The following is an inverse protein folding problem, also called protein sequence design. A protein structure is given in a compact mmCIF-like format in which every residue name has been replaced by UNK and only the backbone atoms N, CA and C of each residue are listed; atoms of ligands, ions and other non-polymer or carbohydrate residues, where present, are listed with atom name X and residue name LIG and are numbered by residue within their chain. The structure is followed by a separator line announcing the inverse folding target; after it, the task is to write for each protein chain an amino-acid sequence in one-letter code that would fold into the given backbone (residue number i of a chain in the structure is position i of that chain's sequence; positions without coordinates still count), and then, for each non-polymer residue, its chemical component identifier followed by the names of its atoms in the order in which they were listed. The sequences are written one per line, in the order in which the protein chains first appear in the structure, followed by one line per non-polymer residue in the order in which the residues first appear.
data_IF_905446402950
#
_entry.id   IF_905446402950
#
_cell.length_a   1.000
_cell.length_b   1.000
_cell.length_c   1.000
_cell.angle_alpha   90.00
_cell.angle_beta   90.00
_cell.angle_gamma   90.00
#
_symmetry.space_group_name_H-M   'P 1'
#
loop_
_entity.id
_entity.type
_entity.pdbx_description
1 polymer ?
#
# COMPACT_ATOMS: atom_id res chain seq x y z
N UNK A 1 12.57 23.06 -5.48
CA UNK A 1 11.40 22.86 -4.58
C UNK A 1 10.33 22.69 -6.04
N UNK A 2 9.64 21.71 -5.32
CA UNK A 2 8.38 21.06 -5.92
C UNK A 2 7.35 21.99 -6.44
N UNK A 3 7.04 22.01 -7.37
CA UNK A 3 5.47 22.84 -8.24
C UNK A 3 4.82 21.63 -8.80
N UNK A 4 3.59 21.93 -9.19
CA UNK A 4 2.41 20.84 -9.87
C UNK A 4 3.11 20.42 -11.20
N UNK A 5 3.72 21.40 -11.87
CA UNK A 5 4.61 21.18 -13.06
C UNK A 5 5.44 20.05 -13.22
N UNK A 6 6.48 19.93 -12.23
CA UNK A 6 7.54 19.16 -11.60
C UNK A 6 6.90 17.89 -11.06
N UNK A 7 6.23 17.91 -10.21
CA UNK A 7 5.01 16.76 -9.73
C UNK A 7 4.42 16.16 -10.50
N UNK A 8 3.36 16.73 -11.48
CA UNK A 8 2.64 16.29 -12.57
C UNK A 8 3.52 15.01 -13.86
N UNK A 9 3.28 14.07 -13.96
CA UNK A 9 3.59 12.74 -15.01
C UNK A 9 2.47 12.59 -15.83
N UNK A 10 2.57 13.85 -16.76
CA UNK A 10 1.75 13.12 -18.40
C UNK A 10 1.38 11.98 -19.05
N UNK A 11 2.38 10.92 -18.62
CA UNK A 11 2.14 9.77 -18.83
C UNK A 11 1.30 8.71 -18.31
N UNK A 12 1.69 9.07 -16.74
CA UNK A 12 0.83 8.24 -15.46
C UNK A 12 -0.53 9.06 -15.72
N UNK A 13 -0.98 10.27 -15.93
CA UNK A 13 -1.70 11.08 -15.38
C UNK A 13 -2.74 10.41 -17.02
N UNK A 14 -2.51 10.56 -18.19
CA UNK A 14 -3.41 10.33 -19.33
C UNK A 14 -4.00 8.48 -19.40
N UNK A 15 -2.43 7.78 -18.83
CA UNK A 15 -3.03 6.41 -18.96
C UNK A 15 -4.03 6.23 -18.07
N UNK A 16 -4.50 6.79 -16.60
CA UNK A 16 -5.37 6.63 -15.50
C UNK A 16 -6.56 7.25 -15.74
N UNK A 17 -6.24 8.04 -17.16
CA UNK A 17 -7.48 8.83 -17.67
C UNK A 17 -7.88 9.23 -18.75
N UNK A 18 -8.38 8.00 -19.45
CA UNK A 18 -8.63 8.12 -20.92
C UNK A 18 -9.66 9.20 -21.26
N UNK A 19 -10.77 9.24 -20.44
CA UNK A 19 -11.78 10.48 -20.45
C UNK A 19 -10.54 11.78 -21.09
N UNK A 20 -9.69 12.41 -20.26
CA UNK A 20 -8.90 12.93 -20.86
C UNK A 20 -7.70 12.94 -22.17
N UNK A 21 -7.61 11.75 -22.54
CA UNK A 21 -7.13 11.83 -23.68
C UNK A 21 -8.39 12.01 -24.72
N UNK A 22 -9.05 11.99 -25.06
CA UNK A 22 -10.72 12.30 -25.62
C UNK A 22 -11.25 13.77 -25.67
N UNK A 23 -11.04 14.46 -24.26
CA UNK A 23 -10.92 15.73 -24.06
C UNK A 23 -9.84 16.34 -24.68
N UNK A 24 -8.55 16.00 -24.99
CA UNK A 24 -7.07 16.48 -25.71
C UNK A 24 -7.61 16.38 -27.16
N UNK A 25 -7.80 15.04 -27.76
CA UNK A 25 -8.14 14.74 -28.95
C UNK A 25 -9.32 15.83 -29.38
N UNK A 26 -10.32 16.13 -28.48
CA UNK A 26 -11.31 17.25 -29.29
C UNK A 26 -10.89 18.83 -29.28
N UNK A 27 -9.66 18.75 -28.54
CA UNK A 27 -9.15 20.59 -28.12
C UNK A 27 -9.52 21.07 -27.35
N UNK A 28 -10.11 20.46 -26.58
CA UNK A 28 -10.85 21.32 -25.28
C UNK A 28 -9.52 21.44 -24.38
N UNK A 29 -8.71 21.04 -24.05
CA UNK A 29 -7.50 20.79 -23.40
C UNK A 29 -6.33 21.01 -24.41
N UNK A 30 -4.78 21.15 -24.06
CA UNK A 30 -3.92 21.43 -24.64
C UNK A 30 -3.18 20.16 -23.76
N UNK A 31 -3.05 20.04 -23.01
CA UNK A 31 -2.33 18.52 -22.33
C UNK A 31 -2.93 18.33 -21.20
N UNK A 32 -2.36 16.98 -20.42
CA UNK A 32 -3.18 16.60 -19.10
C UNK A 32 -2.55 17.54 -18.68
N UNK A 33 -1.58 17.95 -17.80
CA UNK A 33 -1.59 19.01 -17.29
C UNK A 33 -2.08 19.85 -17.11
N UNK A 34 -2.99 20.68 -18.32
CA UNK A 34 -3.43 21.96 -18.59
C UNK A 34 -5.09 21.17 -17.73
N UNK A 35 -5.43 19.96 -18.05
CA UNK A 35 -6.57 19.36 -17.59
C UNK A 35 -6.28 19.25 -16.12
N UNK A 36 -5.17 18.63 -15.66
CA UNK A 36 -4.96 18.56 -14.10
C UNK A 36 -5.11 19.79 -13.50
N UNK A 37 -4.64 21.01 -13.84
CA UNK A 37 -4.53 22.32 -13.26
C UNK A 37 -5.82 23.09 -13.04
N UNK A 38 -6.53 22.63 -14.03
CA UNK A 38 -7.72 23.73 -14.36
C UNK A 38 -8.96 22.53 -13.80
N UNK A 39 -8.94 21.34 -13.74
CA UNK A 39 -9.97 20.68 -13.64
C UNK A 39 -9.99 19.10 -12.40
N UNK A 40 -8.95 18.29 -12.76
CA UNK A 40 -8.13 16.84 -12.52
C UNK A 40 -8.28 17.22 -10.87
N UNK A 41 -7.00 18.30 -10.42
CA UNK A 41 -6.64 18.47 -9.11
C UNK A 41 -7.70 18.54 -7.98
N UNK A 42 -9.13 19.28 -8.82
CA UNK A 42 -10.45 19.66 -7.77
C UNK A 42 -11.33 18.32 -8.00
N UNK A 43 -11.00 17.02 -8.75
CA UNK A 43 -12.11 16.11 -8.92
C UNK A 43 -10.82 14.79 -8.01
N UNK A 44 -10.20 15.19 -7.30
CA UNK A 44 -9.14 14.18 -6.59
C UNK A 44 -8.48 13.21 -7.34
N UNK A 45 -8.09 13.72 -8.53
CA UNK A 45 -7.23 12.78 -9.68
C UNK A 45 -5.72 12.86 -8.77
N UNK A 46 -4.79 11.62 -9.35
CA UNK A 46 -3.75 11.68 -8.59
C UNK A 46 -2.62 12.08 -9.34
N UNK A 47 -1.74 13.36 -9.64
CA UNK A 47 -0.98 13.83 -10.72
C UNK A 47 0.09 12.56 -11.47
N UNK A 48 0.70 11.97 -10.45
CA UNK A 48 1.69 10.93 -10.76
C UNK A 48 1.15 9.87 -10.06
N UNK A 49 2.30 8.78 -9.64
CA UNK A 49 2.24 7.49 -8.99
C UNK A 49 2.65 7.26 -7.48
N UNK A 50 3.15 8.25 -6.89
CA UNK A 50 3.63 8.37 -5.88
C UNK A 50 2.40 9.53 -5.13
N UNK A 51 2.10 10.13 -5.31
CA UNK A 51 1.07 11.14 -4.56
C UNK A 51 -0.43 9.88 -5.06
N UNK A 52 -1.01 9.98 -3.67
CA UNK A 52 -2.66 9.56 -3.96
C UNK A 52 -3.19 10.37 -3.09
N UNK A 53 -4.18 10.91 -4.07
CA UNK A 53 -5.24 11.86 -2.99
C UNK A 53 -5.91 11.16 -1.87
N UNK A 54 -6.80 10.50 -2.88
CA UNK A 54 -7.56 9.71 -1.38
C UNK A 54 -6.97 9.19 -0.02
N UNK A 55 -5.85 9.29 -0.08
CA UNK A 55 -4.96 8.69 0.72
C UNK A 55 -4.30 9.73 1.74
N UNK A 56 -3.94 10.41 1.02
CA UNK A 56 -3.79 11.62 1.38
C UNK A 56 -4.68 12.41 2.27
N UNK A 57 -5.64 12.55 1.94
CA UNK A 57 -6.76 13.20 2.78
C UNK A 57 -8.09 12.64 3.72
N UNK A 58 -7.54 11.19 3.61
CA UNK A 58 -7.87 10.34 4.64
C UNK A 58 -6.99 10.23 5.89
N UNK A 59 -5.69 10.30 5.78
CA UNK A 59 -5.02 10.52 6.50
C UNK A 59 -4.67 11.76 7.64
N UNK A 60 -5.23 12.65 6.28
CA UNK A 60 -4.82 14.19 6.91
C UNK A 60 -6.14 15.08 7.20
N UNK A 61 -7.23 14.10 8.22
CA UNK A 61 -8.61 15.01 8.10
C UNK A 61 -8.41 16.39 8.49
N UNK A 62 -7.49 16.72 9.03
CA UNK A 62 -7.30 18.20 10.08
C UNK A 62 -7.14 18.78 8.32
N UNK A 63 -6.16 18.80 7.32
CA UNK A 63 -6.56 19.24 5.69
C UNK A 63 -7.55 19.13 4.69
N UNK A 64 -8.58 18.04 5.10
CA UNK A 64 -9.74 18.18 4.59
C UNK A 64 -10.48 19.34 5.15
N UNK A 65 -11.07 20.08 5.89
CA UNK A 65 -11.29 21.19 6.52
C UNK A 65 -10.72 22.37 5.81
N UNK A 66 -9.81 22.33 6.10
CA UNK A 66 -9.04 23.80 5.13
C UNK A 66 -9.46 23.54 3.42
N UNK A 67 -9.60 22.01 2.72
CA UNK A 67 -9.66 22.21 1.49
C UNK A 67 -10.91 22.68 1.21
N UNK A 68 -11.84 22.28 2.29
CA UNK A 68 -13.61 22.37 2.26
C UNK A 68 -13.64 23.68 2.30
N UNK A 69 -13.00 24.87 2.84
CA UNK A 69 -12.53 26.30 2.56
C UNK A 69 -12.53 26.55 1.58
N UNK A 70 -12.22 25.91 0.26
CA UNK A 70 -12.04 26.55 -1.20
C UNK A 70 -10.41 26.63 -0.78
N UNK A 71 -9.73 26.78 0.01
CA UNK A 71 -8.71 27.51 -0.17
C UNK A 71 -7.55 26.62 -0.87
N UNK A 72 -6.91 25.25 -0.79
CA UNK A 72 -6.36 24.82 -1.46
C UNK A 72 -6.68 23.01 -2.12
N UNK A 73 -5.73 22.64 -3.17
CA UNK A 73 -6.19 21.60 -3.13
C UNK A 73 -5.28 20.48 -2.61
N UNK A 74 -5.48 19.09 -2.03
CA UNK A 74 -5.04 18.22 -1.40
C UNK A 74 -3.16 18.54 -1.95
N UNK A 75 -2.62 18.04 -3.43
CA UNK A 75 -1.41 18.35 -4.02
C UNK A 75 -0.96 19.94 -3.63
N UNK A 76 -2.22 21.03 -3.66
CA UNK A 76 -1.34 22.11 -3.13
C UNK A 76 -1.00 22.30 -2.12
N UNK A 77 -1.32 22.07 -0.78
CA UNK A 77 -1.37 21.58 0.36
C UNK A 77 -0.18 20.63 0.40
N UNK A 78 0.49 19.41 -0.10
CA UNK A 78 1.01 19.14 -0.39
C UNK A 78 2.52 19.74 -0.36
N UNK A 79 2.41 20.23 -1.32
CA UNK A 79 3.75 21.18 -1.73
C UNK A 79 3.96 22.20 -1.06
N UNK A 80 3.22 22.90 -0.41
CA UNK A 80 3.46 24.22 0.92
C UNK A 80 3.72 24.32 1.76
N UNK A 81 3.07 22.61 2.13
CA UNK A 81 3.10 22.06 3.45
C UNK A 81 3.27 20.65 4.12
N UNK A 82 2.38 19.64 3.65
CA UNK A 82 2.86 18.06 3.88
C UNK A 82 4.32 17.85 3.73
N UNK A 83 5.07 18.02 2.52
CA UNK A 83 6.34 17.51 2.36
C UNK A 83 7.00 18.23 3.31
N UNK A 84 6.94 19.08 4.22
CA UNK A 84 7.47 19.99 5.25
C UNK A 84 7.43 19.37 6.21
N UNK A 85 6.22 19.04 6.71
CA UNK A 85 5.43 18.46 7.51
C UNK A 85 5.55 16.70 8.10
N UNK A 86 6.92 16.14 6.96
CA UNK A 86 7.08 14.47 6.99
C UNK A 86 5.97 14.31 6.28
N UNK A 87 4.94 14.88 6.52
CA UNK A 87 3.33 13.46 5.75
C UNK A 87 3.46 12.98 4.34
N UNK A 88 3.45 11.65 4.34
CA UNK A 88 3.47 10.91 3.47
C UNK A 88 2.21 10.69 2.51
N UNK A 89 2.38 10.81 1.34
CA UNK A 89 1.39 11.03 0.09
C UNK A 89 0.73 10.13 -0.46
N UNK A 90 1.40 8.72 -0.34
CA UNK A 90 0.99 7.66 -0.54
C UNK A 90 1.31 6.58 0.25
N UNK A 91 0.67 5.30 0.51
CA UNK A 91 1.24 4.24 0.98
C UNK A 91 2.87 3.75 0.55
N UNK A 92 2.92 4.08 -0.96
CA UNK A 92 4.46 3.69 -1.58
C UNK A 92 5.28 4.93 -1.08
N UNK A 93 5.04 5.79 -0.33
CA UNK A 93 6.28 6.63 -0.11
C UNK A 93 6.31 6.54 1.30
N UNK A 94 7.44 6.06 1.98
CA UNK A 94 7.33 6.56 3.44
C UNK A 94 8.65 7.91 4.13
N UNK A 95 8.38 8.52 4.00
CA UNK A 95 9.01 9.79 4.61
C UNK A 95 10.23 9.31 5.56
N UNK A 96 9.75 8.73 6.52
CA UNK A 96 10.66 8.13 7.68
C UNK A 96 11.53 7.08 7.19
N UNK A 97 10.87 5.90 6.48
CA UNK A 97 11.79 5.08 5.88
C UNK A 97 13.02 5.18 5.30
N UNK A 98 12.64 6.62 3.91
CA UNK A 98 13.30 7.23 2.94
C UNK A 98 14.48 7.86 3.70
N UNK A 99 14.63 8.55 4.99
CA UNK A 99 15.26 9.19 5.79
C UNK A 99 16.01 8.60 6.92
N UNK A 100 15.89 7.38 7.18
CA UNK A 100 16.42 6.37 7.97
C UNK A 100 17.97 6.12 7.79
N UNK A 101 18.77 6.83 6.55
CA UNK A 101 19.67 6.26 6.35
C UNK A 101 19.98 8.13 6.58
N UNK A 102 21.03 8.16 7.56
CA UNK A 102 21.21 9.38 8.19
C UNK A 102 22.54 10.24 7.59
N UNK A 103 23.33 9.62 6.43
CA UNK A 103 24.24 10.07 5.07
C UNK A 103 22.89 10.93 4.17
N UNK A 104 21.82 9.85 3.73
CA UNK A 104 21.12 10.79 2.89
C UNK A 104 20.39 11.74 3.18
N UNK A 105 19.68 11.62 4.75
CA UNK A 105 19.37 12.89 5.46
C UNK A 105 20.35 14.41 5.27
N UNK A 106 21.10 13.64 5.82
CA UNK A 106 22.14 15.09 5.78
C UNK A 106 22.51 15.28 4.22
N UNK A 107 22.66 14.88 3.31
CA UNK A 107 22.88 15.42 2.33
C UNK A 107 21.35 16.03 1.52
N UNK A 108 20.36 15.62 1.89
CA UNK A 108 18.88 16.28 1.76
C UNK A 108 18.96 17.86 2.35
N UNK A 109 19.19 17.67 3.36
CA UNK A 109 19.15 18.79 4.26
C UNK A 109 20.02 20.03 3.59
N UNK A 110 21.32 19.33 2.86
CA UNK A 110 22.36 20.23 2.46
C UNK A 110 22.13 20.88 1.34
N UNK A 111 21.25 20.25 0.52
CA UNK A 111 20.72 20.35 -0.62
C UNK A 111 19.12 21.08 -0.99
N UNK A 112 19.14 21.39 0.39
CA UNK A 112 17.63 21.65 0.68
C UNK A 112 16.59 21.27 -0.01
N UNK A 113 16.42 19.81 0.13
CA UNK A 113 15.23 19.11 -0.67
C UNK A 113 14.60 18.27 0.44
N UNK A 114 13.39 18.08 0.00
CA UNK A 114 12.47 17.02 0.85
C UNK A 114 12.78 15.90 0.67
N UNK A 115 12.42 15.01 1.18
CA UNK A 115 12.46 13.56 1.09
C UNK A 115 12.21 13.30 -0.32
N UNK A 116 10.44 13.40 -0.13
CA UNK A 116 9.31 13.14 -1.55
C UNK A 116 9.96 14.12 -2.87
N UNK A 117 10.43 15.09 -2.54
CA UNK A 117 11.39 16.23 -3.82
C UNK A 117 12.73 15.20 -4.41
N UNK A 118 13.35 14.71 -3.76
CA UNK A 118 14.51 13.87 -4.05
C UNK A 118 13.90 12.83 -4.49
N UNK A 119 13.17 12.17 -4.00
CA UNK A 119 12.82 10.60 -4.70
C UNK A 119 12.00 11.13 -6.05
N UNK A 120 10.90 11.86 -6.08
CA UNK A 120 10.47 12.17 -7.47
C UNK A 120 11.44 12.88 -8.43
N UNK A 121 12.27 13.81 -7.86
CA UNK A 121 13.42 13.83 -9.03
C UNK A 121 14.65 13.01 -9.72
N UNK A 122 14.75 12.41 -8.19
CA UNK A 122 16.59 11.62 -8.43
C UNK A 122 16.02 9.84 -8.11
N UNK A 123 15.84 10.01 -6.92
CA UNK A 123 15.64 8.68 -6.28
C UNK A 123 14.76 7.39 -6.90
N UNK A 124 13.91 7.78 -7.74
CA UNK A 124 13.03 7.34 -8.31
C UNK A 124 14.04 6.13 -9.51
N UNK A 125 15.31 7.13 -9.72
CA UNK A 125 16.19 6.68 -10.88
C UNK A 125 17.47 6.24 -10.60
N UNK A 126 17.77 6.37 -8.90
CA UNK A 126 19.05 5.84 -8.15
C UNK A 126 18.60 4.68 -7.71
N UNK A 127 17.58 3.46 -8.15
CA UNK A 127 16.91 2.17 -7.33
C UNK A 127 16.54 2.26 -6.72
N UNK A 128 16.16 3.61 -5.71
CA UNK A 128 16.14 3.73 -4.30
C UNK A 128 15.10 2.99 -4.27
N UNK A 129 14.37 2.61 -2.81
CA UNK A 129 12.93 2.13 -2.20
C UNK A 129 12.73 3.55 -1.45
N UNK A 130 10.94 3.41 -1.79
CA UNK A 130 10.59 4.76 -1.33
C UNK A 130 9.79 4.30 -0.21
N UNK A 131 9.42 3.36 0.10
CA UNK A 131 9.01 2.44 1.42
C UNK A 131 9.34 1.27 1.35
N UNK A 132 8.79 0.85 2.55
CA UNK A 132 8.60 -0.71 3.14
C UNK A 132 7.96 -1.71 2.26
N UNK A 133 6.99 -1.19 0.99
CA UNK A 133 6.07 -1.95 0.71
C UNK A 133 6.56 -1.75 -0.66
N UNK A 134 7.94 -1.17 -0.93
CA UNK A 134 8.44 -1.55 -2.34
C UNK A 134 10.13 -2.14 -2.35
N UNK A 135 10.56 -3.05 -2.87
CA UNK A 135 11.71 -3.50 -3.12
C UNK A 135 12.02 -2.78 -4.46
N UNK A 136 12.82 -1.96 -5.13
CA UNK A 136 13.06 -1.81 -6.38
C UNK A 136 13.54 -2.88 -6.77
N UNK A 137 14.96 -3.24 -6.36
CA UNK A 137 15.65 -4.24 -6.86
C UNK A 137 15.10 -5.77 -6.84
N UNK A 138 14.63 -6.21 -5.80
CA UNK A 138 13.64 -7.02 -6.16
C UNK A 138 12.54 -7.11 -7.31
N UNK A 139 11.90 -6.18 -7.06
CA UNK A 139 10.81 -5.67 -8.05
C UNK A 139 11.44 -5.89 -9.55
N UNK A 140 12.55 -5.04 -10.08
CA UNK A 140 13.62 -5.39 -11.45
C UNK A 140 13.82 -6.54 -11.10
N UNK A 141 14.06 -7.42 -10.26
CA UNK A 141 14.71 -8.50 -10.48
C UNK A 141 13.79 -9.62 -10.90
N UNK A 142 12.26 -10.14 -10.42
CA UNK A 142 11.44 -11.23 -10.51
C UNK A 142 10.89 -10.38 -12.05
N UNK A 143 10.74 -9.07 -12.48
CA UNK A 143 10.01 -9.00 -13.41
C UNK A 143 11.10 -8.34 -14.25
N UNK A 144 11.62 -9.21 -15.16
CA UNK A 144 12.59 -8.95 -16.44
C UNK A 144 11.78 -8.37 -17.37
N UNK A 145 10.92 -8.55 -18.04
CA UNK A 145 9.87 -7.56 -18.83
C UNK A 145 9.77 -6.47 -18.58
N UNK A 146 9.76 -5.43 -16.80
CA UNK A 146 9.82 -4.35 -16.56
C UNK A 146 11.85 -3.78 -17.08
N UNK A 147 11.93 -4.51 -17.28
CA UNK A 147 13.53 -3.82 -17.60
C UNK A 147 13.54 -3.00 -19.21
N UNK A 148 13.19 -4.17 -20.43
CA UNK A 148 12.86 -3.45 -21.27
C UNK A 148 12.25 -2.40 -21.30
N UNK A 149 10.76 -1.96 -20.60
CA UNK A 149 9.90 -1.15 -20.62
C UNK A 149 10.67 0.03 -20.00
N UNK A 150 11.54 0.16 -18.98
CA UNK A 150 12.46 0.88 -18.46
C UNK A 150 13.02 1.46 -19.84
N UNK A 151 13.89 0.46 -20.08
CA UNK A 151 15.58 0.83 -21.13
C UNK A 151 14.93 1.46 -22.59
N UNK A 152 13.83 1.33 -22.75
CA UNK A 152 13.18 1.75 -24.00
C UNK A 152 11.81 3.24 -23.69
N UNK A 153 12.02 3.67 -22.23
CA UNK A 153 11.26 4.93 -21.72
C UNK A 153 9.57 4.39 -21.93
N UNK A 154 8.46 3.82 -22.04
CA UNK A 154 7.41 3.21 -22.21
C UNK A 154 7.05 3.41 -20.60
N UNK A 155 7.58 3.21 -19.08
CA UNK A 155 7.37 4.15 -17.50
C UNK A 155 8.62 4.83 -17.75
N UNK A 156 8.18 5.71 -16.71
CA UNK A 156 9.60 6.54 -16.08
C UNK A 156 10.43 5.62 -15.23
N UNK A 157 9.59 4.81 -14.41
CA UNK A 157 10.44 4.18 -13.15
C UNK A 157 10.07 3.34 -12.80
N UNK A 158 10.08 1.95 -12.28
CA UNK A 158 9.54 0.72 -11.49
C UNK A 158 9.35 1.05 -10.56
N UNK A 159 8.52 1.91 -9.86
CA UNK A 159 7.39 2.07 -8.73
C UNK A 159 6.21 2.60 -9.91
N UNK A 160 6.61 3.38 -11.02
CA UNK A 160 5.58 3.75 -11.98
C UNK A 160 4.96 2.24 -12.50
N UNK A 161 5.55 1.64 -12.87
CA UNK A 161 4.61 0.13 -13.80
C UNK A 161 4.89 -0.41 -12.48
N UNK A 162 4.92 -0.39 -11.39
CA UNK A 162 4.62 -1.41 -10.26
C UNK A 162 2.85 -0.72 -10.13
N UNK A 163 2.76 0.45 -9.97
CA UNK A 163 1.31 1.22 -9.53
C UNK A 163 0.43 1.06 -10.79
N UNK A 164 0.81 1.48 -11.89
CA UNK A 164 0.06 1.54 -12.95
C UNK A 164 -0.19 -0.44 -13.95
N UNK A 165 0.59 -1.12 -13.19
CA UNK A 165 0.45 -2.53 -14.29
C UNK A 165 0.48 -3.66 -12.90
N UNK A 166 1.88 -3.57 -12.95
CA UNK A 166 1.89 -4.83 -11.81
C UNK A 166 1.56 -5.21 -10.32
N UNK A 167 0.67 -3.61 -9.84
CA UNK A 167 -0.09 -4.31 -8.60
C UNK A 167 -1.69 -4.22 -9.04
N UNK A 168 -2.28 -4.17 -10.47
CA UNK A 168 -3.26 -4.55 -10.75
C UNK A 168 -2.92 -6.22 -11.14
N UNK A 169 -1.55 -6.64 -11.36
CA UNK A 169 -1.30 -7.86 -11.56
C UNK A 169 -0.94 -8.64 -10.70
N UNK A 170 -1.04 -8.01 -9.55
CA UNK A 170 -0.75 -8.72 -7.90
C UNK A 170 0.60 -9.06 -8.22
N UNK A 171 1.53 -8.72 -8.48
CA UNK A 171 3.10 -8.74 -8.64
C UNK A 171 3.53 -8.20 -7.39
N UNK A 172 4.39 -8.80 -6.78
CA UNK A 172 5.15 -8.92 -5.37
C UNK A 172 6.07 -7.73 -5.52
N UNK A 173 5.86 -6.63 -4.75
CA UNK A 173 6.92 -5.24 -4.18
C UNK A 173 7.83 -5.84 -3.37
N UNK A 174 7.34 -6.72 -2.53
CA UNK A 174 8.75 -7.15 -1.57
C UNK A 174 8.86 -8.63 -2.12
N UNK A 175 10.39 -9.21 -1.50
CA UNK A 175 10.33 -10.48 -1.26
C UNK A 175 9.33 -10.89 -0.37
N UNK A 176 9.09 -12.19 -0.29
CA UNK A 176 8.07 -13.27 0.48
C UNK A 176 9.32 -13.33 1.66
N UNK A 177 8.52 -13.69 2.77
CA UNK A 177 9.32 -14.16 3.98
C UNK A 177 8.91 -15.64 3.73
N UNK A 178 10.16 -16.76 3.81
CA UNK A 178 10.53 -17.64 3.72
C UNK A 178 9.29 -18.85 4.31
N UNK A 179 8.92 -18.06 5.23
CA UNK A 179 7.68 -18.99 5.88
C UNK A 179 6.09 -18.88 4.34
N UNK A 180 5.75 -18.21 3.23
CA UNK A 180 4.84 -17.51 3.66
C UNK A 180 4.52 -18.41 2.18
N UNK A 181 3.73 -19.30 2.08
CA UNK A 181 2.74 -19.08 0.37
C UNK A 181 1.65 -18.26 0.52
N UNK A 182 2.09 -16.97 -0.01
CA UNK A 182 1.20 -16.21 -0.76
C UNK A 182 0.10 -15.44 -1.37
N UNK A 183 -0.13 -16.82 -2.14
CA UNK A 183 -0.78 -17.12 -2.96
C UNK A 183 -2.00 -17.90 -3.25
N UNK A 184 -2.05 -18.93 -2.00
CA UNK A 184 -2.91 -19.69 -1.51
C UNK A 184 -3.86 -19.15 -0.54
N UNK A 185 -4.84 -18.35 -0.95
CA UNK A 185 -6.31 -18.13 0.02
C UNK A 185 -6.27 -19.70 0.33
N UNK A 186 -6.43 -19.54 1.33
CA UNK A 186 -7.36 -20.80 1.95
C UNK A 186 -8.82 -20.87 1.75
N UNK A 187 -9.29 -19.53 1.78
CA UNK A 187 -10.64 -19.43 2.66
C UNK A 187 -10.84 -17.82 1.80
N UNK A 188 -11.65 -17.58 1.46
CA UNK A 188 -12.73 -15.71 1.17
C UNK A 188 -13.91 -16.29 2.17
N UNK A 189 -14.12 -15.24 3.17
CA UNK A 189 -15.08 -14.59 3.88
C UNK A 189 -15.89 -13.72 3.73
N UNK A 190 -15.74 -12.82 2.43
CA UNK A 190 -16.00 -11.87 1.98
C UNK A 190 -16.13 -10.73 2.55
N UNK A 191 -17.69 -9.81 2.94
CA UNK A 191 -17.74 -9.10 3.82
C UNK A 191 -18.29 -8.97 5.19
N UNK A 192 -17.15 -9.37 6.01
CA UNK A 192 -16.80 -9.87 7.82
C UNK A 192 -18.08 -9.30 8.38
N UNK A 193 -19.05 -10.01 8.91
CA UNK A 193 -19.76 -10.06 10.26
C UNK A 193 -19.10 -10.89 10.88
N UNK A 194 -19.72 -12.33 10.66
CA UNK A 194 -18.95 -12.78 11.62
C UNK A 194 -18.73 -13.98 10.51
N UNK A 195 -17.44 -15.08 10.90
CA UNK A 195 -16.74 -15.87 10.33
C UNK A 195 -15.99 -17.22 10.84
N UNK A 196 -16.05 -18.24 10.37
CA UNK A 196 -15.27 -19.69 11.29
C UNK A 196 -15.11 -20.79 10.43
N UNK A 197 -13.97 -21.11 10.56
CA UNK A 197 -13.15 -21.84 9.97
C UNK A 197 -12.41 -22.98 10.44
N UNK A 198 -12.36 -24.23 10.39
CA UNK A 198 -11.58 -25.19 10.84
C UNK A 198 -10.66 -26.10 9.84
N UNK A 199 -9.39 -25.91 10.67
CA UNK A 199 -8.39 -26.57 8.91
C UNK A 199 -7.01 -27.25 9.94
N UNK A 200 -5.97 -27.42 9.01
CA UNK A 200 -4.73 -28.15 10.06
C UNK A 200 -3.44 -27.10 9.78
N UNK A 201 -3.02 -27.18 9.98
CA UNK A 201 -1.50 -26.57 10.14
C UNK A 201 0.15 -27.63 11.02
N UNK A 202 0.96 -27.83 9.72
CA UNK A 202 2.20 -28.46 10.38
C UNK A 202 3.31 -28.43 9.13
N UNK A 203 4.32 -29.66 9.19
CA UNK A 203 5.72 -29.73 8.52
C UNK A 203 4.84 -29.50 6.83
N UNK A 204 3.23 -30.24 6.49
CA UNK A 204 3.77 -30.28 5.38
C UNK A 204 2.54 -29.13 4.79
N UNK A 205 1.88 -28.24 5.91
CA UNK A 205 1.00 -27.21 5.47
C UNK A 205 1.56 -26.24 6.18
N UNK A 206 1.86 -25.33 6.03
CA UNK A 206 2.75 -24.55 7.61
C UNK A 206 1.67 -23.83 7.51
N UNK A 207 1.32 -23.51 6.78
CA UNK A 207 0.42 -21.91 6.55
C UNK A 207 -1.19 -21.60 5.96
N UNK A 208 -1.94 -21.70 6.86
CA UNK A 208 -3.18 -21.21 5.77
C UNK A 208 -3.51 -19.91 6.18
N UNK A 209 -4.27 -19.14 5.11
CA UNK A 209 -4.28 -17.53 4.98
C UNK A 209 -6.09 -17.49 4.73
N UNK A 210 -6.98 -16.60 5.65
CA UNK A 210 -8.36 -16.31 5.13
C UNK A 210 -8.59 -14.73 5.03
N UNK A 211 -9.12 -14.65 3.55
CA UNK A 211 -9.29 -13.04 3.32
C UNK A 211 -10.61 -13.11 3.54
N UNK A 212 -10.59 -11.41 3.71
CA UNK A 212 -12.11 -11.03 4.77
C UNK A 212 -11.89 -9.10 4.04
N UNK A 213 -13.52 -8.73 4.24
CA UNK A 213 -13.37 -6.66 4.10
C UNK A 213 -14.24 -6.94 4.76
N UNK A 214 -13.76 -5.41 5.36
CA UNK A 214 -14.38 -4.68 5.88
C UNK A 214 -15.02 -3.42 5.69
N UNK A 215 -16.21 -3.19 5.04
CA UNK A 215 -16.89 -2.25 3.90
C UNK A 215 -17.70 -0.75 5.07
N UNK A 216 -16.97 -1.20 6.48
CA UNK A 216 -17.18 -0.19 7.39
C UNK A 216 -16.45 0.06 8.87
N UNK A 217 -16.25 0.79 8.85
CA UNK A 217 -15.09 0.49 10.14
C UNK A 217 -15.38 0.11 10.83
N UNK A 218 -14.96 -1.15 12.32
CA UNK A 218 -15.77 -1.78 12.89
C UNK A 218 -14.66 -2.39 14.04
N UNK A 219 -14.64 -2.84 15.62
CA UNK A 219 -14.19 -3.72 16.01
C UNK A 219 -14.12 -5.10 15.52
N UNK A 220 -12.82 -5.86 15.91
CA UNK A 220 -12.97 -6.85 15.12
C UNK A 220 -12.38 -7.93 16.68
N UNK A 221 -12.91 -9.21 16.32
CA UNK A 221 -11.86 -10.21 17.62
C UNK A 221 -11.81 -11.28 17.04
N UNK A 222 -10.32 -12.02 17.08
CA UNK A 222 -9.71 -12.77 16.58
C UNK A 222 -9.78 -13.98 17.07
N UNK A 223 -10.56 -15.52 17.32
CA UNK A 223 -10.21 -16.55 18.39
C UNK A 223 -9.61 -17.48 17.69
N UNK A 224 -8.37 -18.20 17.65
CA UNK A 224 -7.88 -19.62 17.21
C UNK A 224 -8.06 -20.08 18.20
N UNK A 225 -8.58 -21.59 17.93
CA UNK A 225 -8.90 -22.46 19.13
C UNK A 225 -8.58 -23.80 19.07
N UNK A 226 -8.68 -25.20 19.57
CA UNK A 226 -8.44 -26.29 19.65
C UNK A 226 -7.27 -26.87 19.45
N UNK A 227 -6.55 -26.04 19.76
CA UNK A 227 -4.89 -26.09 19.41
C UNK A 227 -4.28 -27.82 19.79
N UNK A 228 -3.59 -28.56 19.38
CA UNK A 228 -2.64 -29.53 19.85
C UNK A 228 -1.32 -30.00 19.88
N UNK A 229 -0.42 -28.64 18.70
CA UNK A 229 0.49 -28.06 18.56
C UNK A 229 0.27 -26.62 18.46
N UNK A 230 1.75 -26.14 18.77
CA UNK A 230 1.92 -24.59 18.83
C UNK A 230 1.42 -24.09 17.36
N UNK A 231 1.19 -23.40 17.30
CA UNK A 231 0.44 -22.14 15.82
C UNK A 231 -0.06 -20.86 16.32
N UNK A 232 0.42 -19.80 15.43
CA UNK A 232 0.41 -18.18 15.66
C UNK A 232 -0.82 -17.71 15.04
N UNK A 233 -1.12 -16.89 15.24
CA UNK A 233 -1.79 -15.84 14.43
C UNK A 233 -1.90 -14.79 14.11
N UNK A 234 -2.25 -14.19 13.28
CA UNK A 234 -1.64 -13.27 12.54
C UNK A 234 -3.10 -11.83 11.88
N UNK A 235 -2.73 -10.92 11.61
CA UNK A 235 -3.99 -10.02 10.91
C UNK A 235 -2.82 -9.14 10.48
N UNK A 236 -3.33 -8.79 8.74
CA UNK A 236 -2.76 -7.91 7.90
C UNK A 236 -3.41 -7.04 6.99
N UNK A 237 -3.12 -6.29 7.05
CA UNK A 237 -4.11 -5.35 6.11
C UNK A 237 -3.51 -5.24 4.58
N UNK A 238 -3.85 -5.35 3.79
CA UNK A 238 -3.71 -5.21 1.79
C UNK A 238 -3.45 -4.04 1.77
N UNK A 239 -2.90 -3.45 2.37
CA UNK A 239 -2.09 -1.85 2.47
C UNK A 239 -2.57 -1.69 0.58
N UNK A 240 -1.66 -2.38 -0.01
CA UNK A 240 -1.54 -1.79 -1.21
C UNK A 240 -2.75 -2.64 -2.30
N UNK A 241 -3.40 -3.65 -1.56
CA UNK A 241 -4.99 -4.15 -2.52
C UNK A 241 -4.39 -4.97 -3.55
N UNK A 242 -3.56 -5.54 -3.82
CA UNK A 242 -2.69 -6.72 -4.42
C UNK A 242 -3.21 -8.07 -4.16
N UNK A 243 -4.13 -8.18 -3.42
CA UNK A 243 -4.34 -9.41 -3.05
C UNK A 243 -3.34 -10.47 -2.23
N UNK A 244 -2.57 -10.00 -2.44
CA UNK A 244 -1.48 -11.10 -1.29
C UNK A 244 -0.93 -10.60 0.14
N UNK A 245 -1.21 -11.86 0.90
CA UNK A 245 -0.46 -11.35 2.08
C UNK A 245 0.80 -11.12 2.90
N UNK A 246 1.23 -9.89 2.49
CA UNK A 246 2.61 -9.98 2.76
C UNK A 246 3.00 -9.67 4.25
N UNK A 247 4.04 -9.98 4.79
CA UNK A 247 4.42 -9.67 5.84
C UNK A 247 4.59 -8.20 6.75
N UNK A 248 4.97 -7.37 5.59
CA UNK A 248 5.13 -6.01 5.68
C UNK A 248 3.75 -5.65 5.82
N UNK A 249 2.76 -5.80 5.90
CA UNK A 249 1.74 -5.58 6.20
C UNK A 249 1.15 -6.02 7.12
N UNK A 250 1.61 -6.93 8.24
CA UNK A 250 1.31 -7.50 9.26
C UNK A 250 1.11 -6.43 10.38
N UNK A 251 -0.27 -6.15 11.03
CA UNK A 251 -0.27 -5.07 11.95
C UNK A 251 -1.07 -5.16 13.18
N UNK A 252 -1.13 -6.93 13.72
CA UNK A 252 -1.09 -7.62 14.85
C UNK A 252 -1.01 -8.50 14.87
N UNK A 253 -0.46 -9.48 15.98
CA UNK A 253 -0.24 -11.38 15.69
C UNK A 253 -0.39 -11.47 17.36
N UNK A 254 -1.01 -12.63 17.53
CA UNK A 254 -0.62 -13.49 18.79
C UNK A 254 -0.12 -15.05 18.54
N UNK A 255 1.29 -14.99 19.34
CA UNK A 255 2.06 -16.04 19.43
C UNK A 255 1.99 -16.69 20.41
N UNK A 256 1.01 -17.18 20.92
CA UNK A 256 0.82 -17.90 22.91
C UNK A 256 1.72 -19.03 22.67
N UNK A 257 2.30 -19.45 23.39
CA UNK A 257 3.70 -20.98 22.72
C UNK A 257 2.38 -22.27 23.30
N UNK A 258 2.71 -23.46 22.86
CA UNK A 258 2.11 -24.76 23.10
C UNK A 258 0.67 -24.63 22.49
N UNK A 259 -0.33 -24.85 23.30
CA UNK A 259 -1.46 -25.05 23.41
C UNK A 259 -2.78 -23.99 23.66
N UNK A 260 -2.20 -22.98 23.96
CA UNK A 260 -3.23 -21.57 24.58
C UNK A 260 -3.85 -21.04 23.38
N UNK A 261 -5.07 -21.06 23.33
CA UNK A 261 -5.79 -19.88 22.65
C UNK A 261 -5.13 -18.97 22.21
N UNK A 262 -4.85 -18.48 20.96
CA UNK A 262 -4.69 -17.26 20.52
C UNK A 262 -5.42 -16.07 20.23
N UNK A 263 -6.04 -14.83 20.44
CA UNK A 263 -6.65 -13.82 20.87
C UNK A 263 -6.12 -12.63 20.33
N UNK A 264 -7.19 -12.12 19.04
CA UNK A 264 -5.89 -10.50 18.56
C UNK A 264 -7.47 -9.91 19.22
N UNK A 265 -7.56 -9.18 19.85
CA UNK A 265 -8.60 -8.11 19.90
C UNK A 265 -8.70 -6.66 19.47
N UNK A 266 -9.23 -6.09 18.41
CA UNK A 266 -8.92 -4.68 17.99
C UNK A 266 -10.29 -3.78 18.31
N UNK A 267 -10.05 -2.92 18.55
CA UNK A 267 -10.85 -1.68 19.20
C UNK A 267 -12.04 -0.60 17.73
N UNK A 268 -11.00 -1.14 17.17
CA UNK A 268 -11.01 -0.15 15.98
C UNK A 268 -10.44 -0.55 14.68
N UNK A 269 -10.66 -0.75 13.67
CA UNK A 269 -10.17 -0.93 12.42
C UNK A 269 -11.09 -0.43 11.33
N UNK A 270 -10.16 -0.10 10.05
CA UNK A 270 -10.70 1.12 9.56
C UNK A 270 -11.26 0.24 8.35
N UNK A 271 -12.37 0.55 7.34
CA UNK A 271 -13.21 -0.05 6.36
C UNK A 271 -11.56 -0.85 4.99
N UNK A 272 -12.01 -1.28 4.68
CA UNK A 272 -10.39 -2.47 3.73
C UNK A 272 -10.51 -4.10 3.69
N UNK A 273 -9.63 -4.18 2.69
CA UNK A 273 -8.91 -5.58 2.36
C UNK A 273 -7.75 -6.10 3.41
N UNK A 274 -8.30 -7.23 4.30
CA UNK A 274 -7.72 -8.01 4.98
C UNK A 274 -7.07 -8.97 5.27
N UNK A 275 -6.57 -9.97 5.90
CA UNK A 275 -5.91 -11.39 5.60
C UNK A 275 -5.81 -11.89 7.17
N UNK A 276 -6.59 -12.91 7.57
CA UNK A 276 -5.64 -13.49 9.10
C UNK A 276 -4.95 -14.95 8.06
N UNK A 277 -3.81 -15.09 8.62
CA UNK A 277 -2.72 -16.09 8.40
C UNK A 277 -2.50 -16.58 9.87
N UNK A 278 -2.83 -17.95 9.77
CA UNK A 278 -2.64 -19.12 10.88
C UNK A 278 -1.69 -19.61 10.36
N UNK A 279 -0.33 -19.93 11.15
CA UNK A 279 0.69 -20.63 10.94
C UNK A 279 1.39 -21.27 11.69
N UNK A 280 1.66 -22.07 11.48
CA UNK A 280 2.42 -23.80 12.49
C UNK A 280 3.67 -23.09 13.04
N UNK A 281 4.18 -23.26 14.30
CA UNK A 281 5.34 -22.49 15.20
C UNK A 281 5.50 -23.68 15.85
N UNK A 282 5.39 -24.98 16.31
CA UNK A 282 5.66 -26.33 16.23
C UNK A 282 5.02 -27.05 16.55
N UNK A 283 4.52 -28.13 15.40
CA UNK A 283 4.38 -29.52 15.64
C UNK A 283 2.85 -29.13 15.13
N UNK A 284 2.72 -30.19 14.24
CA UNK A 284 1.12 -30.42 14.07
C UNK A 284 -0.14 -30.33 14.81
N UNK A 285 -0.86 -29.26 14.27
CA UNK A 285 -1.97 -29.14 14.97
C UNK A 285 -3.51 -28.75 14.51
N UNK A 286 -5.11 -28.92 14.81
CA UNK A 286 -5.66 -28.94 14.12
C UNK A 286 -5.79 -28.02 14.94
N UNK A 287 -7.13 -26.92 14.16
CA UNK A 287 -7.48 -25.56 15.15
C UNK A 287 -9.13 -25.43 14.55
N UNK A 288 -9.73 -24.17 14.97
CA UNK A 288 -11.04 -23.61 14.74
C UNK A 288 -10.45 -22.04 15.24
N UNK A 289 -10.53 -21.91 13.95
CA UNK A 289 -10.64 -20.07 13.72
C UNK A 289 -12.04 -19.34 14.05
N UNK A 290 -12.67 -18.75 14.34
CA UNK A 290 -13.40 -17.60 14.70
C UNK A 290 -13.05 -16.14 14.38
N UNK A 291 -13.85 -15.55 13.20
CA UNK A 291 -13.92 -13.94 13.81
C UNK A 291 -15.43 -13.49 13.70
N UNK A 292 -15.13 -11.88 14.42
CA UNK A 292 -16.61 -11.31 14.51
C UNK A 292 -16.01 -9.98 14.61
N UNK A 293 -16.99 -9.25 13.52
CA UNK A 293 -16.79 -7.65 13.64
C UNK A 293 -18.05 -6.77 13.84
N UNK A 294 -17.74 -5.88 14.50
CA UNK A 294 -18.75 -5.42 15.36
C UNK A 294 -18.57 -3.62 14.93
N UNK A 295 -19.77 -3.11 14.54
CA UNK A 295 -20.19 -1.97 14.80
C UNK A 295 -19.79 -0.96 15.94
#
# INVERSE_FOLDING_TARGET
MLTIETLFDEGFYLFQNPDVVDEIAAGNFSSGLEHFVNVGQFENRDPNALFDTSFYLEINTGVATAIEAGSLTAVEHFIRFGQFESRDPSPFFNTAFYTSNPELATALESAELTPFEHYVRFGQFENRDPSFLFDTDFYIGQNQDVVELLNNGTFASAIQHYILVGLPENRLSTPPDFRDNLLNITGDFGVLGSAEASNFVGDGNPVDIYSFILNTPSSLDVVLTGLVGDADVELIEDINNNGVAETLEVFAESRNAGTADEIIDIDFLAEGNYFVRVSEFSGNTNYSLSLEANL
#
